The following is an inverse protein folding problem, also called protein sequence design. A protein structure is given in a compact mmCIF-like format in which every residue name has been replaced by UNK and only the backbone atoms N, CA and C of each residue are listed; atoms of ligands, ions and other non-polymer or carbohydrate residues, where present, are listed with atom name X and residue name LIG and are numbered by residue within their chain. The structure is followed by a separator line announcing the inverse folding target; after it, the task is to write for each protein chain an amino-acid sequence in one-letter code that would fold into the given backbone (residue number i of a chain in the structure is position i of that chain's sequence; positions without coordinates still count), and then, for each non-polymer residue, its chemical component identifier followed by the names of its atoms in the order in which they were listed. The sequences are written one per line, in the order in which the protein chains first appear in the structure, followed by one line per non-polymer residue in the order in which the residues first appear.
data_IF_359057156766
#
_entry.id   IF_359057156766
#
_cell.length_a   1.000
_cell.length_b   1.000
_cell.length_c   1.000
_cell.angle_alpha   90.00
_cell.angle_beta   90.00
_cell.angle_gamma   90.00
#
_symmetry.space_group_name_H-M   'P 1'
#
loop_
_entity.id
_entity.type
_entity.pdbx_description
1 polymer ?
#
# COMPACT_ATOMS: atom_id res chain seq x y z
N UNK A 1 62.42 -18.57 -3.40
CA UNK A 1 62.74 -19.69 -5.05
C UNK A 1 61.32 -20.69 -3.67
N UNK A 2 61.47 -21.05 -2.57
CA UNK A 2 60.87 -22.06 -1.86
C UNK A 2 59.13 -22.00 -1.63
N UNK A 3 59.65 -20.43 -0.90
CA UNK A 3 57.90 -19.52 -0.32
C UNK A 3 56.89 -19.04 -1.34
N UNK A 4 57.60 -18.74 -3.06
CA UNK A 4 57.53 -18.61 -4.32
C UNK A 4 56.23 -19.95 -4.62
N UNK A 5 56.71 -20.80 -4.90
CA UNK A 5 55.85 -21.78 -5.31
C UNK A 5 55.17 -22.43 -3.83
N UNK A 6 55.20 -22.40 -2.55
CA UNK A 6 54.20 -22.79 -1.74
C UNK A 6 53.04 -21.68 -1.98
N UNK A 7 52.64 -20.36 -2.29
CA UNK A 7 52.07 -19.36 -2.77
C UNK A 7 51.17 -19.84 -4.06
N UNK A 8 51.94 -20.52 -4.72
CA UNK A 8 51.22 -20.93 -6.13
C UNK A 8 50.29 -22.39 -5.80
N UNK A 9 50.77 -23.07 -5.02
CA UNK A 9 50.26 -24.27 -4.74
C UNK A 9 49.07 -23.90 -3.88
N UNK A 10 49.11 -23.12 -2.53
CA UNK A 10 48.00 -22.55 -1.96
C UNK A 10 46.97 -21.63 -2.89
N UNK A 11 47.26 -21.23 -4.04
CA UNK A 11 46.75 -20.00 -4.86
C UNK A 11 45.53 -21.26 -5.67
N UNK A 12 46.83 -22.53 -6.25
CA UNK A 12 45.87 -23.16 -7.05
C UNK A 12 44.78 -24.12 -6.25
N UNK A 13 45.73 -24.16 -4.79
CA UNK A 13 44.46 -24.90 -4.51
C UNK A 13 43.17 -24.54 -3.86
N UNK A 14 42.96 -23.23 -3.59
CA UNK A 14 42.09 -22.26 -3.78
C UNK A 14 41.27 -22.43 -4.91
N UNK A 15 41.80 -22.49 -5.82
CA UNK A 15 40.58 -22.37 -7.39
C UNK A 15 40.13 -23.82 -7.24
N UNK A 16 40.58 -24.83 -6.79
CA UNK A 16 40.08 -25.93 -6.46
C UNK A 16 39.01 -25.96 -5.85
N UNK A 17 38.91 -25.42 -4.57
CA UNK A 17 37.99 -25.50 -3.25
C UNK A 17 37.27 -24.36 -3.97
N UNK A 18 37.05 -23.37 -4.26
CA UNK A 18 35.94 -22.87 -5.32
C UNK A 18 35.67 -22.66 -6.70
N UNK A 19 35.91 -24.35 -7.56
CA UNK A 19 35.38 -24.83 -8.28
C UNK A 19 34.72 -25.83 -7.11
N UNK A 20 33.91 -25.31 -6.19
CA UNK A 20 32.13 -25.70 -5.73
C UNK A 20 31.59 -25.97 -6.99
N UNK A 21 31.16 -27.06 -7.42
CA UNK A 21 30.20 -27.21 -8.87
C UNK A 21 28.82 -25.90 -7.86
N UNK A 22 28.88 -25.31 -8.97
CA UNK A 22 27.30 -24.47 -8.79
C UNK A 22 26.51 -25.61 -9.20
N UNK A 23 25.84 -25.85 -8.21
CA UNK A 23 24.50 -26.80 -8.19
C UNK A 23 23.98 -26.40 -9.23
N UNK A 24 23.61 -27.15 -10.57
CA UNK A 24 22.26 -26.53 -11.56
C UNK A 24 21.04 -27.51 -10.73
N UNK A 25 19.93 -26.73 -10.48
CA UNK A 25 19.40 -27.34 -9.74
C UNK A 25 17.95 -28.27 -10.39
N UNK A 26 18.08 -27.45 -11.15
CA UNK A 26 16.41 -27.76 -12.55
C UNK A 26 17.25 -27.62 -13.59
N UNK A 27 18.69 -28.71 -14.02
CA UNK A 27 18.97 -28.27 -14.98
C UNK A 27 19.68 -29.06 -15.51
N UNK A 28 20.97 -29.26 -16.27
CA UNK A 28 21.91 -29.96 -16.65
C UNK A 28 23.22 -28.93 -17.23
N UNK A 29 24.39 -29.82 -16.20
CA UNK A 29 25.76 -29.35 -16.04
C UNK A 29 26.07 -29.06 -17.47
N UNK A 30 27.02 -28.50 -18.50
CA UNK A 30 27.45 -28.24 -19.73
C UNK A 30 27.98 -27.30 -19.61
N UNK A 31 29.96 -28.00 -19.73
CA UNK A 31 30.72 -26.67 -20.08
C UNK A 31 31.07 -25.84 -19.09
N UNK A 32 30.38 -26.20 -17.73
CA UNK A 32 30.37 -25.24 -16.72
C UNK A 32 29.28 -23.76 -16.78
N UNK A 33 28.45 -24.55 -17.18
CA UNK A 33 27.03 -23.43 -18.04
C UNK A 33 26.09 -24.08 -17.14
N UNK A 34 24.87 -23.92 -16.83
CA UNK A 34 23.22 -24.57 -16.38
C UNK A 34 22.85 -24.24 -17.41
N UNK A 35 22.21 -25.58 -18.40
CA UNK A 35 21.12 -25.64 -19.28
C UNK A 35 19.66 -25.77 -18.36
N UNK A 36 19.11 -25.05 -18.69
CA UNK A 36 18.04 -24.97 -18.00
C UNK A 36 16.73 -26.19 -18.39
N UNK A 37 16.00 -26.71 -17.58
CA UNK A 37 15.32 -27.40 -18.19
C UNK A 37 13.42 -26.13 -18.46
N UNK A 38 12.71 -26.34 -19.07
CA UNK A 38 11.54 -25.52 -19.20
C UNK A 38 10.75 -25.44 -18.37
N UNK A 39 10.64 -24.03 -18.02
CA UNK A 39 9.77 -23.20 -17.15
C UNK A 39 11.40 -23.13 -15.76
N UNK A 40 11.99 -23.24 -16.21
CA UNK A 40 13.62 -22.62 -15.33
C UNK A 40 14.60 -21.14 -15.91
N UNK A 41 14.83 -20.90 -15.12
CA UNK A 41 15.87 -19.80 -15.36
C UNK A 41 16.89 -19.42 -14.19
N UNK A 42 17.70 -18.36 -14.47
CA UNK A 42 18.63 -18.04 -13.66
C UNK A 42 20.26 -19.45 -13.77
N UNK A 43 21.09 -18.59 -13.83
CA UNK A 43 22.49 -18.82 -13.65
C UNK A 43 23.09 -20.61 -12.72
N UNK A 44 21.63 -20.73 -11.92
CA UNK A 44 21.94 -21.93 -11.06
C UNK A 44 20.34 -23.18 -11.75
N UNK A 45 19.12 -22.38 -12.57
CA UNK A 45 18.33 -22.59 -12.53
C UNK A 45 17.26 -22.92 -11.63
N UNK A 46 17.26 -21.74 -10.35
CA UNK A 46 16.62 -22.08 -9.43
C UNK A 46 15.51 -21.01 -9.03
N UNK A 47 15.62 -20.35 -10.30
CA UNK A 47 14.13 -19.55 -10.48
C UNK A 47 13.08 -20.49 -11.36
N UNK A 48 11.67 -20.00 -10.74
CA UNK A 48 10.99 -20.56 -11.83
C UNK A 48 10.12 -19.57 -12.87
N UNK A 49 9.83 -20.13 -13.70
CA UNK A 49 8.88 -18.99 -14.79
C UNK A 49 7.53 -19.62 -14.52
N UNK A 50 6.97 -17.71 -14.59
CA UNK A 50 6.02 -17.48 -13.96
C UNK A 50 4.68 -17.11 -15.42
N UNK A 51 5.08 -18.13 -16.47
CA UNK A 51 4.71 -17.77 -17.95
C UNK A 51 2.88 -18.20 -17.87
N UNK A 52 2.12 -16.68 -18.33
CA UNK A 52 1.07 -17.19 -18.24
C UNK A 52 0.67 -18.02 -20.02
N UNK A 53 0.49 -18.96 -19.59
CA UNK A 53 0.21 -20.38 -20.43
C UNK A 53 1.75 -21.15 -20.70
N UNK A 54 1.47 -21.89 -22.15
CA UNK A 54 2.57 -22.73 -22.25
C UNK A 54 3.37 -21.93 -23.68
N UNK A 55 2.90 -20.87 -24.28
CA UNK A 55 3.70 -20.14 -25.48
C UNK A 55 4.90 -19.69 -25.02
N UNK A 56 5.99 -19.79 -26.07
CA UNK A 56 7.12 -19.29 -25.63
C UNK A 56 7.63 -18.23 -26.49
N UNK A 57 8.54 -17.40 -26.71
CA UNK A 57 9.38 -16.61 -27.81
C UNK A 57 10.30 -17.72 -28.48
N UNK A 58 11.08 -17.38 -29.71
CA UNK A 58 11.82 -18.14 -29.87
C UNK A 58 13.01 -18.53 -29.37
N UNK A 59 13.18 -17.69 -28.72
CA UNK A 59 14.35 -17.35 -27.52
C UNK A 59 14.30 -18.20 -26.56
N UNK A 60 12.83 -18.97 -25.85
CA UNK A 60 12.40 -19.76 -25.04
C UNK A 60 12.18 -18.91 -24.18
N UNK A 61 11.96 -17.84 -24.04
CA UNK A 61 11.37 -16.60 -22.58
C UNK A 61 9.76 -16.45 -22.98
N UNK A 62 9.06 -15.94 -22.08
CA UNK A 62 7.63 -16.08 -21.48
C UNK A 62 6.88 -15.37 -22.30
N UNK A 63 6.02 -15.42 -23.27
CA UNK A 63 5.27 -14.95 -24.50
C UNK A 63 4.50 -13.53 -23.52
N UNK A 64 3.94 -13.96 -22.21
CA UNK A 64 2.98 -13.17 -21.21
C UNK A 64 3.27 -13.66 -19.75
N UNK A 65 3.36 -12.35 -18.78
CA UNK A 65 3.50 -13.36 -17.37
C UNK A 65 2.14 -13.40 -16.44
N UNK A 66 2.01 -14.73 -15.65
CA UNK A 66 1.18 -14.87 -14.87
C UNK A 66 0.80 -13.20 -14.09
N UNK A 67 -0.28 -13.09 -13.45
CA UNK A 67 -0.35 -11.55 -12.65
C UNK A 67 0.56 -12.03 -12.02
N UNK A 68 1.11 -10.31 -11.26
CA UNK A 68 1.85 -10.08 -10.14
C UNK A 68 3.73 -10.78 -10.57
N UNK A 69 3.32 -11.47 -11.50
CA UNK A 69 5.06 -11.41 -12.24
C UNK A 69 5.70 -10.78 -13.58
N UNK A 70 6.72 -10.26 -13.65
CA UNK A 70 7.70 -9.86 -14.13
C UNK A 70 8.99 -9.99 -14.91
N UNK A 71 9.72 -9.10 -15.96
CA UNK A 71 10.86 -10.07 -16.71
C UNK A 71 10.61 -10.12 -18.08
N UNK A 72 11.54 -11.11 -18.64
CA UNK A 72 11.45 -11.55 -19.83
C UNK A 72 10.87 -13.08 -19.87
N UNK A 73 11.53 -13.95 -18.71
CA UNK A 73 11.34 -14.86 -18.46
C UNK A 73 10.07 -14.65 -17.19
N UNK A 74 9.49 -14.06 -16.61
CA UNK A 74 8.35 -13.74 -16.07
C UNK A 74 9.05 -14.69 -14.35
N UNK A 75 9.99 -14.11 -13.86
CA UNK A 75 11.09 -15.19 -12.97
C UNK A 75 11.17 -13.79 -11.50
N UNK A 76 11.01 -12.69 -12.05
CA UNK A 76 10.93 -11.31 -10.88
C UNK A 76 9.49 -10.95 -10.20
N UNK A 77 9.32 -11.73 -9.19
CA UNK A 77 8.00 -10.68 -8.84
C UNK A 77 7.95 -9.05 -8.56
N UNK A 78 6.77 -8.64 -8.87
CA UNK A 78 5.96 -7.40 -8.54
C UNK A 78 5.22 -7.43 -7.24
N UNK A 79 5.88 -6.37 -7.08
CA UNK A 79 5.39 -6.00 -5.39
C UNK A 79 4.73 -4.94 -5.53
N UNK A 80 3.95 -4.18 -6.70
CA UNK A 80 3.19 -3.25 -7.05
C UNK A 80 3.65 -1.47 -6.08
N UNK A 81 4.88 -1.63 -6.17
CA UNK A 81 5.60 -0.54 -5.51
C UNK A 81 5.02 -0.33 -3.99
N UNK A 82 5.13 -1.51 -3.61
CA UNK A 82 4.49 -0.79 -1.93
C UNK A 82 5.42 -1.75 -1.45
N UNK A 83 6.79 -2.40 -1.97
CA UNK A 83 7.26 -3.57 -0.96
C UNK A 83 8.56 -3.12 -2.14
N UNK A 84 9.62 -4.26 -1.42
CA UNK A 84 10.97 -4.32 -2.12
C UNK A 84 11.36 -5.76 -2.47
N UNK A 85 11.55 -6.80 -3.61
CA UNK A 85 11.70 -8.21 -3.64
C UNK A 85 13.05 -8.56 -2.99
N UNK A 86 12.76 -9.91 -2.36
CA UNK A 86 13.78 -10.27 -1.96
C UNK A 86 14.99 -10.67 -3.18
N UNK A 87 16.15 -11.12 -2.21
CA UNK A 87 17.57 -11.64 -3.27
C UNK A 87 17.02 -12.73 -4.29
N UNK A 88 16.47 -13.35 -3.88
CA UNK A 88 15.40 -14.67 -5.41
C UNK A 88 14.25 -13.96 -6.16
N UNK A 89 14.21 -13.02 -5.55
CA UNK A 89 13.04 -11.87 -6.30
C UNK A 89 11.74 -13.07 -6.79
N UNK A 90 11.20 -14.04 -5.73
CA UNK A 90 10.17 -15.05 -5.85
C UNK A 90 9.31 -14.90 -4.68
N UNK A 91 9.73 -13.69 -3.58
CA UNK A 91 8.97 -12.76 -3.03
C UNK A 91 8.65 -11.10 -2.09
N UNK A 92 7.80 -10.78 -1.81
CA UNK A 92 7.83 -9.11 -1.58
C UNK A 92 8.42 -8.85 -0.08
N UNK A 93 8.83 -8.16 0.57
CA UNK A 93 8.67 -7.40 1.77
C UNK A 93 8.19 -6.52 1.60
N UNK A 94 7.14 -6.27 1.82
CA UNK A 94 5.85 -5.10 2.18
C UNK A 94 6.28 -3.96 3.06
N UNK A 95 5.43 -3.19 2.75
CA UNK A 95 5.94 -1.45 3.34
C UNK A 95 4.66 -1.78 4.48
N UNK A 96 4.16 -1.24 5.13
CA UNK A 96 3.40 -0.98 6.07
C UNK A 96 3.00 0.39 5.34
N UNK A 97 1.28 -0.04 5.73
CA UNK A 97 0.84 -0.99 6.28
C UNK A 97 0.21 -2.14 5.32
N UNK A 98 0.85 -2.23 3.76
CA UNK A 98 0.11 -3.04 2.82
C UNK A 98 0.72 -4.71 2.95
N UNK A 99 0.52 -5.42 2.67
CA UNK A 99 0.45 -6.93 2.65
C UNK A 99 -0.13 -7.55 1.30
N UNK A 100 -0.21 -9.02 1.61
CA UNK A 100 -0.55 -9.98 0.59
C UNK A 100 0.76 -10.48 -0.03
N UNK A 101 0.99 -11.04 -0.90
CA UNK A 101 2.02 -11.76 -1.63
C UNK A 101 2.78 -10.89 -2.54
N UNK A 102 2.71 -10.15 -3.46
CA UNK A 102 2.30 -8.64 -4.19
C UNK A 102 2.01 -7.87 -3.46
N UNK A 103 2.36 -8.02 -2.25
CA UNK A 103 1.62 -6.12 -1.67
C UNK A 103 0.49 -5.57 -2.44
N UNK A 104 -0.61 -5.79 -2.90
CA UNK A 104 -1.77 -5.84 -3.36
C UNK A 104 -2.78 -5.57 -2.21
N UNK A 105 -2.97 -6.26 -1.13
CA UNK A 105 -3.86 -6.10 -0.08
C UNK A 105 -3.93 -4.84 0.68
N UNK A 106 -4.43 -4.04 1.09
CA UNK A 106 -4.70 -2.73 2.22
C UNK A 106 -6.07 -2.83 2.62
N UNK A 107 -5.92 -3.67 3.40
CA UNK A 107 -7.30 -3.38 4.29
C UNK A 107 -7.37 -2.47 5.41
N UNK A 108 -8.30 -1.96 5.58
CA UNK A 108 -8.96 -0.38 6.72
C UNK A 108 -8.10 -1.24 7.71
N UNK A 109 -8.62 -2.57 8.63
CA UNK A 109 -8.00 -3.00 9.54
C UNK A 109 -7.22 -3.18 9.82
N UNK A 110 -5.93 -3.05 9.15
CA UNK A 110 -4.64 -3.41 9.15
C UNK A 110 -3.99 -2.27 9.29
N UNK A 111 -4.77 -0.94 8.79
CA UNK A 111 -4.47 0.45 8.69
C UNK A 111 -4.77 0.74 10.05
N UNK A 112 -5.79 0.64 10.46
CA UNK A 112 -6.35 1.39 11.65
C UNK A 112 -5.29 0.31 12.79
N UNK A 113 -5.18 -0.98 12.87
CA UNK A 113 -4.55 -1.61 13.85
C UNK A 113 -2.77 -1.10 13.36
N UNK A 114 -2.18 -0.63 12.40
CA UNK A 114 -0.90 -0.23 12.41
C UNK A 114 -0.80 1.16 12.95
N UNK A 115 -1.61 2.26 12.48
CA UNK A 115 -1.91 3.56 13.13
C UNK A 115 -2.26 3.65 14.78
N UNK A 116 -3.06 2.83 15.28
CA UNK A 116 -3.38 2.65 16.35
C UNK A 116 -2.05 2.47 17.06
N UNK A 117 -1.59 1.24 16.72
CA UNK A 117 -0.24 0.68 17.86
C UNK A 117 0.61 1.65 16.85
N UNK A 118 0.96 2.32 16.40
CA UNK A 118 1.72 3.84 15.81
C UNK A 118 1.58 5.01 17.19
N UNK A 119 0.43 5.33 17.02
CA UNK A 119 -0.08 6.27 17.77
C UNK A 119 -0.46 5.94 19.11
N UNK A 120 -0.99 4.55 19.80
CA UNK A 120 0.28 4.59 21.45
C UNK A 120 1.38 4.34 21.42
N UNK A 121 2.75 4.22 20.29
CA UNK A 121 3.99 3.99 20.67
C UNK A 121 4.63 5.76 20.71
N UNK A 122 3.97 6.53 19.88
CA UNK A 122 3.87 7.84 20.07
C UNK A 122 3.63 9.11 20.93
N UNK A 123 2.58 8.36 21.99
CA UNK A 123 2.03 8.91 23.08
C UNK A 123 1.31 10.39 22.48
N UNK A 124 1.28 11.20 23.41
CA UNK A 124 0.48 12.48 23.01
C UNK A 124 1.21 13.25 21.97
N UNK A 125 1.62 13.11 21.54
CA UNK A 125 2.26 13.59 19.57
C UNK A 125 1.10 13.59 18.96
N UNK A 126 0.47 12.49 18.88
CA UNK A 126 -0.47 12.12 17.92
C UNK A 126 -2.21 12.61 18.05
N UNK A 127 -2.20 13.35 19.20
CA UNK A 127 -3.23 14.63 19.28
C UNK A 127 -2.99 15.31 18.60
N UNK A 128 -1.46 16.16 18.19
CA UNK A 128 -1.42 17.25 17.17
C UNK A 128 -1.48 17.05 15.86
N UNK A 129 -1.68 15.63 15.07
CA UNK A 129 -2.66 15.23 13.80
C UNK A 129 -3.68 15.46 13.78
N UNK A 130 -4.80 15.44 14.80
CA UNK A 130 -6.51 15.21 15.00
C UNK A 130 -6.47 16.75 14.92
N UNK A 131 -5.70 17.69 15.73
CA UNK A 131 -5.97 19.66 15.51
C UNK A 131 -6.42 20.05 14.23
N UNK A 132 -5.80 19.55 13.54
CA UNK A 132 -6.36 20.46 11.90
C UNK A 132 -7.90 19.94 11.66
N UNK A 133 -8.08 18.82 11.89
CA UNK A 133 -9.51 18.02 12.03
C UNK A 133 -10.46 18.57 13.01
N UNK A 134 -10.05 18.55 13.81
CA UNK A 134 -11.14 19.19 14.86
C UNK A 134 -11.13 20.88 14.45
N UNK A 135 -10.42 21.75 14.41
CA UNK A 135 -10.31 22.73 13.19
C UNK A 135 -11.44 22.81 12.14
N UNK A 136 -11.07 22.12 11.49
CA UNK A 136 -12.06 21.90 10.26
C UNK A 136 -13.90 21.47 10.62
N UNK A 137 -13.56 20.69 11.72
CA UNK A 137 -15.20 20.15 12.37
C UNK A 137 -15.74 21.14 12.79
N UNK A 138 -15.09 21.75 13.58
CA UNK A 138 -15.57 23.26 14.30
C UNK A 138 -16.36 24.59 13.74
N UNK A 139 -14.91 24.95 12.22
CA UNK A 139 -15.73 25.83 11.06
C UNK A 139 -16.40 25.32 10.42
N UNK A 140 -16.97 24.16 9.80
CA UNK A 140 -18.03 23.25 9.60
C UNK A 140 -19.27 23.44 10.33
N UNK A 141 -19.12 23.28 11.87
CA UNK A 141 -20.39 23.10 12.17
C UNK A 141 -20.68 24.70 12.50
N UNK A 142 -19.84 25.79 12.55
CA UNK A 142 -20.19 26.78 12.33
C UNK A 142 -21.03 27.71 11.28
N UNK A 143 -20.58 27.10 10.30
CA UNK A 143 -21.15 27.08 8.93
C UNK A 143 -22.29 26.73 8.97
N UNK A 144 -22.65 25.31 9.03
CA UNK A 144 -23.69 24.75 9.38
C UNK A 144 -25.10 25.12 9.87
N UNK A 145 -24.58 25.47 11.47
CA UNK A 145 -25.62 26.82 12.06
C UNK A 145 -26.09 27.63 11.55
N UNK A 146 -25.22 28.60 10.85
CA UNK A 146 -25.61 30.01 10.26
C UNK A 146 -26.17 29.48 9.29
N UNK A 147 -26.01 28.79 8.20
CA UNK A 147 -27.26 28.90 7.35
C UNK A 147 -28.51 27.92 7.70
N UNK A 148 -28.68 27.21 8.90
CA UNK A 148 -29.63 26.85 9.87
C UNK A 148 -30.92 27.98 10.05
N UNK A 149 -29.82 29.47 10.88
CA UNK A 149 -30.67 30.55 11.19
C UNK A 149 -31.30 31.46 9.80
N UNK A 150 -30.75 31.34 9.15
CA UNK A 150 -30.84 31.90 7.93
C UNK A 150 -31.65 31.08 7.34
N UNK A 151 -32.15 29.85 7.26
CA UNK A 151 -33.53 29.36 6.46
C UNK A 151 -34.82 29.69 7.44
N UNK A 152 -34.80 29.56 8.85
CA UNK A 152 -35.27 29.38 10.06
C UNK A 152 -36.03 31.01 9.86
N UNK A 153 -34.94 31.85 9.66
CA UNK A 153 -35.13 33.62 9.43
C UNK A 153 -36.08 34.11 8.41
N UNK A 154 -35.77 32.73 7.12
CA UNK A 154 -36.42 33.61 5.97
C UNK A 154 -37.83 33.04 5.91
N UNK A 155 -38.08 31.77 6.80
CA UNK A 155 -39.14 31.20 6.87
C UNK A 155 -40.58 31.92 7.92
N UNK A 156 -39.60 32.07 8.98
CA UNK A 156 -40.11 33.50 9.99
C UNK A 156 -40.60 34.90 9.23
N UNK A 157 -40.01 35.13 8.64
CA UNK A 157 -40.24 36.73 8.10
C UNK A 157 -41.21 36.39 6.24
N UNK A 158 -41.01 35.36 6.36
CA UNK A 158 -42.26 34.91 5.18
C UNK A 158 -43.38 34.65 5.20
N UNK A 159 -43.72 34.09 6.72
CA UNK A 159 -44.91 33.36 7.83
C UNK A 159 -45.45 34.96 8.00
N UNK A 160 -44.82 36.32 8.68
CA UNK A 160 -44.88 36.59 8.92
C UNK A 160 -45.41 37.80 8.12
N UNK A 161 -44.96 38.33 6.71
CA UNK A 161 -45.54 38.57 5.38
C UNK A 161 -46.77 38.12 5.07
N UNK A 162 -47.11 36.87 4.69
CA UNK A 162 -48.36 36.05 4.81
C UNK A 162 -49.33 36.35 5.70
N UNK A 163 -48.94 36.38 7.51
CA UNK A 163 -50.46 36.73 7.91
C UNK A 163 -50.07 38.34 8.47
N UNK A 164 -49.87 39.40 7.47
CA UNK A 164 -49.76 40.48 7.41
C UNK A 164 -50.96 40.94 6.39
N UNK A 165 -51.32 39.85 5.51
CA UNK A 165 -52.13 39.67 5.14
C UNK A 165 -54.10 39.58 5.53
N UNK A 166 -53.61 39.08 7.00
CA UNK A 166 -54.45 39.60 7.86
C UNK A 166 -54.53 39.80 9.25
N UNK A 167 -54.47 40.92 9.39
CA UNK A 167 -54.28 42.24 10.43
C UNK A 167 -54.01 41.09 11.83
N UNK A 168 -52.59 41.79 11.96
CA UNK A 168 -52.29 40.52 13.48
C UNK A 168 -52.53 41.46 14.74
N UNK A 169 -53.54 41.19 15.36
CA UNK A 169 -53.82 40.99 17.06
C UNK A 169 -52.40 41.51 18.00
N UNK A 170 -52.52 42.94 18.05
CA UNK A 170 -51.07 43.19 18.95
C UNK A 170 -51.50 42.25 20.74
N UNK A 171 -52.06 42.29 21.02
CA UNK A 171 -52.35 41.96 22.44
C UNK A 171 -52.31 40.16 22.76
N UNK A 172 -52.39 39.68 21.37
CA UNK A 172 -52.17 38.00 21.38
C UNK A 172 -50.78 37.70 21.24
N UNK A 173 -50.09 38.28 20.64
CA UNK A 173 -48.14 38.51 20.64
C UNK A 173 -47.50 38.90 21.64
N UNK A 174 -48.39 39.72 22.82
CA UNK A 174 -47.59 40.17 24.05
C UNK A 174 -47.88 39.01 24.99
N UNK A 175 -49.21 38.74 24.82
CA UNK A 175 -49.27 37.18 25.70
C UNK A 175 -48.20 36.17 25.60
N UNK A 176 -48.08 35.66 24.33
CA UNK A 176 -47.25 34.73 23.76
C UNK A 176 -45.59 35.22 24.57
N UNK A 177 -45.50 36.06 23.91
CA UNK A 177 -44.05 36.65 24.75
C UNK A 177 -43.47 36.30 26.08
N UNK A 178 -44.67 37.00 26.75
CA UNK A 178 -44.72 36.64 28.44
C UNK A 178 -44.63 35.57 29.25
N UNK A 179 -45.51 34.16 28.32
CA UNK A 179 -45.92 32.83 28.50
C UNK A 179 -44.74 32.33 28.68
N UNK A 180 -43.50 32.21 27.97
CA UNK A 180 -42.40 31.58 27.54
C UNK A 180 -40.79 31.76 28.84
N UNK A 181 -41.54 32.45 30.35
CA UNK A 181 -40.78 32.68 30.98
C UNK A 181 -40.65 32.25 32.18
N UNK A 182 -41.98 31.42 32.78
CA UNK A 182 -41.61 30.91 33.64
C UNK A 182 -41.57 29.16 33.12
#
# INVERSE_FOLDING_TARGET
MLRHIFILMLIDLMEAVLRKNKPCINGELEGGLCYCRDGWTGASCHRRMNCDGFEREPNGSCVSCLEGWTGSDCDAINCNDHGTPNYDLTSCSCEKPYSGRFCETFVTSDIYSYYNRTVSKSGAIGILTCIPLILIYITCDRYAKRRQRERVEKHLTDTMLSHLQKGVNRQAVAYLLHSDKD
#
